data_IF_036729183366
#
_entry.id   IF_036729183366
#
_cell.length_a   1.000
_cell.length_b   1.000
_cell.length_c   1.000
_cell.angle_alpha   90.00
_cell.angle_beta   90.00
_cell.angle_gamma   90.00
#
_symmetry.space_group_name_H-M   'P 1'
#
loop_
_entity.id
_entity.type
_entity.pdbx_description
1 polymer ?
#
# COMPACT_ATOMS: atom_id res chain seq x y z
N UNK A 1 15.85 7.38 10.81
CA UNK A 1 14.57 7.12 11.45
C UNK A 1 14.49 5.95 12.13
N UNK A 2 13.58 5.79 13.48
CA UNK A 2 13.56 4.77 14.44
C UNK A 2 12.69 3.97 13.49
N UNK A 3 12.13 2.63 14.08
CA UNK A 3 11.31 1.56 13.72
C UNK A 3 10.12 1.80 13.47
N UNK A 4 9.64 2.52 14.22
CA UNK A 4 8.32 2.95 13.93
C UNK A 4 8.07 3.89 12.94
N UNK A 5 8.81 5.01 12.41
CA UNK A 5 9.25 5.92 11.37
C UNK A 5 9.39 4.92 10.10
N UNK A 6 10.23 4.08 10.11
CA UNK A 6 10.55 3.17 9.16
C UNK A 6 9.71 2.43 8.64
N UNK A 7 8.68 1.66 9.25
CA UNK A 7 7.15 1.33 8.78
C UNK A 7 6.44 2.04 8.83
N UNK A 8 6.30 3.38 8.78
CA UNK A 8 5.02 4.38 8.85
C UNK A 8 5.35 5.11 7.57
N UNK A 9 6.74 5.76 6.77
CA UNK A 9 6.54 6.22 6.10
C UNK A 9 6.23 5.85 4.66
N UNK A 10 6.47 4.61 4.21
CA UNK A 10 5.63 3.61 3.08
C UNK A 10 4.60 3.28 3.14
N UNK A 11 3.93 3.89 4.22
CA UNK A 11 2.70 3.37 4.56
C UNK A 11 1.68 4.31 4.19
N UNK A 12 0.30 4.22 3.35
CA UNK A 12 -0.74 4.83 3.26
C UNK A 12 -1.55 5.62 5.28
N UNK A 13 -1.38 4.57 5.98
CA UNK A 13 -1.89 4.60 6.86
C UNK A 13 -1.06 5.98 7.98
N UNK A 14 -0.66 6.24 7.28
CA UNK A 14 0.08 7.75 7.61
C UNK A 14 -0.03 8.97 7.60
N UNK A 15 -1.20 9.04 6.85
CA UNK A 15 -2.31 9.78 6.22
C UNK A 15 -3.33 9.99 8.03
N UNK A 16 -3.56 9.03 8.11
CA UNK A 16 -4.66 9.22 9.49
C UNK A 16 -3.42 9.53 10.69
N UNK A 17 -2.63 9.87 10.89
CA UNK A 17 -1.69 10.42 11.83
C UNK A 17 -1.16 11.69 11.80
N UNK A 18 -0.88 12.30 12.90
CA UNK A 18 -0.58 14.03 13.56
C UNK A 18 1.25 13.99 12.79
N UNK A 19 1.90 14.59 13.27
CA UNK A 19 3.33 14.87 13.55
C UNK A 19 3.63 13.96 14.72
N UNK A 20 3.29 13.74 15.50
CA UNK A 20 3.25 13.68 16.48
C UNK A 20 3.38 11.53 16.71
N UNK A 21 2.81 11.48 15.53
CA UNK A 21 2.31 9.96 15.27
C UNK A 21 1.03 9.63 15.71
N UNK A 22 0.45 10.48 15.92
CA UNK A 22 -0.75 10.15 17.20
C UNK A 22 -2.07 9.97 16.02
N UNK A 23 -2.71 8.89 16.13
CA UNK A 23 -3.69 9.16 15.06
C UNK A 23 -5.08 10.59 15.41
N UNK A 24 -5.38 10.57 14.29
CA UNK A 24 -6.47 12.08 14.55
C UNK A 24 -7.59 11.77 13.56
N UNK A 25 -7.14 10.86 12.75
CA UNK A 25 -8.77 10.90 11.61
C UNK A 25 -9.03 9.37 11.79
N UNK A 26 -10.55 8.46 11.78
CA UNK A 26 -10.70 6.80 11.77
C UNK A 26 -10.83 6.73 12.64
N UNK A 27 -11.27 5.77 13.13
CA UNK A 27 -12.06 4.66 14.56
C UNK A 27 -10.96 4.79 15.72
N UNK A 28 -10.84 4.69 17.02
CA UNK A 28 -9.59 5.23 18.01
C UNK A 28 -8.76 5.90 17.82
N UNK A 29 -9.15 7.05 17.79
CA UNK A 29 -7.92 8.31 17.65
C UNK A 29 -7.40 8.84 18.90
N UNK A 30 -6.86 9.55 19.07
CA UNK A 30 -5.92 9.64 20.01
C UNK A 30 -5.19 9.06 20.77
N UNK A 31 -4.57 7.65 20.11
CA UNK A 31 -3.80 6.68 20.22
C UNK A 31 -2.44 6.52 19.35
N UNK A 32 -1.51 7.07 20.38
CA UNK A 32 0.24 7.22 19.81
C UNK A 32 0.43 5.52 18.97
N UNK A 33 0.72 5.63 17.39
CA UNK A 33 1.30 4.79 16.82
C UNK A 33 1.98 3.40 17.07
N UNK A 34 2.71 3.92 17.96
CA UNK A 34 3.59 3.24 18.65
C UNK A 34 2.88 2.28 19.72
N UNK A 35 1.80 2.51 20.36
CA UNK A 35 1.49 1.22 21.04
C UNK A 35 0.28 0.47 20.72
N UNK A 36 -0.11 0.97 19.49
CA UNK A 36 -1.24 0.37 19.13
C UNK A 36 -0.67 -0.81 17.81
N UNK A 37 -1.16 -2.08 18.41
CA UNK A 37 -0.31 -3.23 17.36
C UNK A 37 -0.44 -3.31 16.13
N UNK A 38 -1.72 -2.62 15.46
CA UNK A 38 -1.54 -2.67 13.75
C UNK A 38 -0.90 -1.71 13.45
N UNK A 39 -1.06 -0.07 13.92
CA UNK A 39 -0.35 1.08 13.42
C UNK A 39 1.08 0.87 13.41
N UNK A 40 1.58 0.09 14.27
CA UNK A 40 3.02 0.17 14.51
C UNK A 40 3.15 -1.24 13.49
N UNK A 41 2.43 -1.96 12.94
CA UNK A 41 3.24 -3.41 11.96
C UNK A 41 3.71 -4.58 12.68
N UNK A 42 3.37 -3.99 14.05
CA UNK A 42 4.25 -5.29 14.99
C UNK A 42 3.16 -6.78 14.74
N UNK A 43 2.08 -6.46 14.46
CA UNK A 43 0.90 -7.47 13.73
C UNK A 43 1.41 -8.34 13.05
N UNK A 44 2.61 -8.04 12.07
CA UNK A 44 2.67 -8.83 11.20
C UNK A 44 4.62 -9.17 11.52
N UNK A 45 4.59 -10.26 11.46
CA UNK A 45 6.30 -10.97 11.49
C UNK A 45 6.80 -11.26 9.90
N UNK A 46 7.47 -10.87 9.53
CA UNK A 46 8.38 -11.65 8.55
C UNK A 46 9.20 -13.17 8.59
N UNK A 47 9.02 -13.35 9.86
CA UNK A 47 10.19 -14.51 9.82
C UNK A 47 9.17 -15.66 10.10
N UNK A 48 8.24 -15.55 10.45
CA UNK A 48 6.97 -16.50 10.58
C UNK A 48 6.44 -16.78 8.45
N UNK A 49 6.54 -16.63 7.50
CA UNK A 49 6.44 -16.21 6.37
C UNK A 49 7.68 -16.47 5.53
N UNK A 50 9.12 -17.04 6.02
CA UNK A 50 10.30 -16.99 5.58
C UNK A 50 10.29 -18.34 4.51
N UNK A 51 9.15 -19.22 5.08
CA UNK A 51 9.54 -20.49 4.15
C UNK A 51 8.73 -20.54 2.79
N UNK A 52 7.41 -19.40 2.69
CA UNK A 52 7.23 -19.18 1.40
C UNK A 52 7.65 -18.45 0.49
N UNK A 53 9.34 -18.29 0.35
CA UNK A 53 9.60 -17.85 -0.46
C UNK A 53 10.79 -18.88 -1.23
N UNK A 54 10.67 -18.60 -2.52
CA UNK A 54 10.91 -19.35 -3.75
C UNK A 54 12.82 -19.96 -3.14
N UNK A 55 13.02 -20.91 -3.25
CA UNK A 55 14.48 -21.66 -2.93
C UNK A 55 15.47 -20.58 -3.89
N UNK A 56 15.38 -19.76 -4.70
CA UNK A 56 16.41 -19.03 -5.58
C UNK A 56 16.76 -17.91 -4.58
N UNK A 57 15.88 -17.62 -4.21
CA UNK A 57 15.09 -15.86 -3.44
C UNK A 57 15.51 -16.04 -1.59
N UNK A 58 16.15 -17.71 -1.36
CA UNK A 58 15.68 -17.76 0.18
C UNK A 58 17.09 -16.94 0.90
N UNK A 59 18.13 -17.44 0.63
CA UNK A 59 19.18 -16.65 1.01
C UNK A 59 19.01 -14.95 1.06
N UNK A 60 18.82 -14.33 0.00
CA UNK A 60 19.02 -12.93 0.15
C UNK A 60 17.90 -12.32 0.59
N UNK A 61 16.87 -13.18 0.57
CA UNK A 61 15.39 -12.99 1.75
C UNK A 61 15.89 -13.32 3.26
N UNK A 62 15.98 -14.02 3.76
CA UNK A 62 16.88 -14.34 4.66
C UNK A 62 17.77 -13.50 5.52
N UNK A 63 19.20 -12.95 5.08
CA UNK A 63 19.65 -11.67 4.77
C UNK A 63 19.19 -10.76 5.20
N UNK A 64 17.78 -9.93 4.35
CA UNK A 64 17.08 -9.23 4.64
C UNK A 64 16.05 -8.95 6.25
N UNK A 65 15.50 -10.47 5.91
CA UNK A 65 14.90 -10.72 7.58
C UNK A 65 15.90 -10.86 8.38
N UNK A 66 17.12 -11.13 8.53
CA UNK A 66 18.09 -11.16 9.90
C UNK A 66 18.11 -9.52 10.29
N UNK A 67 18.16 -8.67 8.97
CA UNK A 67 18.28 -7.10 9.09
C UNK A 67 17.44 -6.48 9.69
N UNK A 68 16.24 -6.90 9.12
CA UNK A 68 15.01 -5.77 9.31
C UNK A 68 13.98 -6.04 9.69
N UNK A 69 13.69 -7.48 10.08
CA UNK A 69 12.19 -8.08 10.22
C UNK A 69 11.80 -7.73 12.08
N UNK A 70 13.15 -7.14 12.44
CA UNK A 70 12.21 -6.77 13.95
C UNK A 70 12.52 -5.12 14.28
N UNK A 71 12.82 -4.47 13.43
CA UNK A 71 12.23 -3.19 13.27
C UNK A 71 11.23 -2.80 12.30
N UNK A 72 11.14 -3.42 10.84
CA UNK A 72 10.26 -2.95 10.02
C UNK A 72 8.97 -3.80 9.74
N UNK A 73 7.87 -3.66 9.69
CA UNK A 73 6.60 -4.00 9.79
C UNK A 73 5.94 -3.83 8.58
N UNK A 74 4.62 -4.26 8.71
CA UNK A 74 3.54 -3.22 7.49
C UNK A 74 2.12 -2.85 8.24
N UNK A 75 2.55 -1.22 8.48
CA UNK A 75 1.28 -0.37 9.52
C UNK A 75 -0.42 -0.68 8.57
N UNK A 76 -0.70 -1.01 9.50
CA UNK A 76 -2.55 -1.22 9.11
C UNK A 76 -3.40 -0.48 9.82
N UNK A 77 -4.67 0.13 9.77
CA UNK A 77 -5.70 0.41 10.58
C UNK A 77 -6.87 -0.18 10.52
N UNK A 78 -7.44 -1.36 10.91
CA UNK A 78 -8.32 -2.18 10.92
C UNK A 78 -9.50 -1.24 11.18
N UNK A 79 -10.53 -1.20 10.61
CA UNK A 79 -11.98 -0.12 10.57
C UNK A 79 -11.60 1.19 9.90
N UNK A 80 -10.91 1.04 9.46
CA UNK A 80 -10.32 2.60 8.37
C UNK A 80 -10.58 2.64 6.59
N UNK A 81 -10.94 1.06 6.36
CA UNK A 81 -10.90 1.11 4.94
C UNK A 81 -10.94 1.38 4.39
N UNK A 82 -12.63 2.33 4.75
CA UNK A 82 -13.29 3.42 3.92
C UNK A 82 -11.85 4.92 3.44
N UNK A 83 -11.56 5.32 4.65
CA UNK A 83 -10.43 6.28 4.56
C UNK A 83 -8.97 5.85 3.56
N UNK A 84 -8.57 4.46 4.08
CA UNK A 84 -7.42 4.01 3.32
C UNK A 84 -7.82 3.69 2.42
N UNK A 85 -8.93 3.55 1.32
CA UNK A 85 -8.93 3.83 0.18
C UNK A 85 -8.96 5.18 -0.68
N UNK A 86 -9.76 6.02 -0.06
CA UNK A 86 -9.53 7.57 -0.56
C UNK A 86 -7.97 7.97 -0.71
N UNK A 87 -7.19 7.52 0.50
CA UNK A 87 -5.81 7.84 0.95
C UNK A 87 -5.07 6.90 -1.04
N UNK A 88 -5.30 5.37 -0.92
CA UNK A 88 -4.29 4.52 -1.98
C UNK A 88 -5.00 5.40 -3.25
N UNK A 89 -6.32 5.69 -3.73
CA UNK A 89 -6.67 6.47 -4.39
C UNK A 89 -5.60 7.94 -4.90
N UNK A 90 -5.66 8.61 -4.34
CA UNK A 90 -4.95 9.92 -4.80
C UNK A 90 -3.37 9.82 -4.23
N UNK A 91 -2.48 8.54 -4.15
CA UNK A 91 -1.19 8.00 -4.88
C UNK A 91 -0.75 7.97 -5.80
N UNK A 92 -1.52 8.35 -6.81
CA UNK A 92 -1.82 8.02 -8.07
C UNK A 92 -0.46 9.52 -8.81
N UNK A 93 0.32 8.84 -9.33
CA UNK A 93 1.64 9.88 -10.35
C UNK A 93 1.68 11.27 -9.31
N UNK A 94 1.96 11.49 -8.04
CA UNK A 94 2.12 12.35 -6.82
C UNK A 94 3.23 12.11 -6.17
N UNK A 95 3.56 12.92 -5.02
CA UNK A 95 4.21 12.28 -3.61
C UNK A 95 3.36 12.59 -3.38
N UNK A 96 3.66 11.04 -2.62
CA UNK A 96 2.98 10.77 -0.74
C UNK A 96 3.15 12.04 0.04
N UNK A 97 4.41 12.23 0.00
CA UNK A 97 4.38 13.01 1.58
C UNK A 97 4.13 14.31 1.42
N UNK A 98 4.26 15.03 0.75
CA UNK A 98 3.97 16.50 0.21
C UNK A 98 2.34 16.48 -0.38
N UNK A 99 2.11 15.55 -0.98
CA UNK A 99 0.84 16.40 -2.22
C UNK A 99 -0.55 15.36 -1.31
N UNK A 100 -0.36 14.57 -1.40
CA UNK A 100 -1.17 13.31 -0.85
C UNK A 100 -1.65 13.88 0.75
N UNK A 101 -0.27 13.70 1.91
CA UNK A 101 -0.78 13.98 3.02
C UNK A 101 -1.51 15.34 3.39
N UNK A 102 -0.97 16.22 2.27
CA UNK A 102 -1.42 17.47 2.39
C UNK A 102 -3.35 17.50 1.98
N UNK A 103 -3.44 16.99 1.10
CA UNK A 103 -4.79 16.46 0.71
C UNK A 103 -5.63 15.74 1.68
N UNK A 104 -5.35 15.14 2.13
CA UNK A 104 -5.82 13.96 2.84
C UNK A 104 -6.21 15.03 3.93
N UNK A 105 -5.16 15.62 4.69
CA UNK A 105 -5.79 16.06 5.72
C UNK A 105 -6.72 17.28 5.92
N UNK A 106 -6.62 18.02 4.31
CA UNK A 106 -7.19 18.90 4.12
C UNK A 106 -8.69 18.51 3.95
N UNK A 107 -9.43 17.38 3.43
CA UNK A 107 -10.35 16.78 3.76
C UNK A 107 -10.77 16.00 4.76
N UNK A 108 -10.08 15.45 5.38
CA UNK A 108 -10.15 14.35 6.47
C UNK A 108 -10.42 15.36 8.09
N UNK A 109 -10.33 16.88 7.91
CA UNK A 109 -10.09 17.67 8.66
C UNK A 109 -12.16 18.80 8.71
N UNK A 110 -12.37 18.47 7.42
CA UNK A 110 -13.91 18.83 7.30
C UNK A 110 -14.51 17.02 7.78
N UNK A 111 -14.55 15.97 7.00
CA UNK A 111 -15.65 14.89 6.95
C UNK A 111 -14.25 13.71 6.90
N UNK A 112 -15.07 13.14 7.68
CA UNK A 112 -14.54 11.17 7.16
C UNK A 112 -15.90 10.21 6.74
N UNK A 113 -16.77 10.88 6.59
CA UNK A 113 -17.89 10.42 5.91
C UNK A 113 -17.39 10.32 4.28
N UNK A 114 -17.45 9.08 3.39
CA UNK A 114 -16.78 8.80 2.36
C UNK A 114 -18.47 9.95 1.16
N UNK A 115 -19.51 9.69 1.44
CA UNK A 115 -19.91 10.42 0.14
C UNK A 115 -19.40 12.36 0.58
N UNK A 116 -19.49 12.73 1.60
CA UNK A 116 -19.07 14.46 2.07
C UNK A 116 -17.64 14.10 1.32
N UNK A 117 -16.37 12.97 1.97
CA UNK A 117 -15.18 12.88 0.77
C UNK A 117 -15.67 13.85 -0.59
N UNK A 118 -16.47 12.30 -0.77
CA UNK A 118 -16.21 12.48 -3.07
C UNK A 118 -17.23 14.27 -2.65
N UNK A 119 -17.86 15.03 -2.13
CA UNK A 119 -18.10 16.29 -2.42
C UNK A 119 -17.06 17.23 -1.96
N UNK A 120 -16.20 17.04 -1.11
CA UNK A 120 -15.52 18.08 -1.03
C UNK A 120 -13.87 18.05 -1.46
N UNK A 121 -13.53 16.64 -1.61
CA UNK A 121 -12.14 16.22 -2.11
C UNK A 121 -12.04 17.41 -3.77
N UNK A 122 -13.11 17.83 -4.93
CA UNK A 122 -12.45 18.54 -5.92
C UNK A 122 -12.00 20.16 -5.37
N UNK A 123 -12.75 20.48 -4.04
CA UNK A 123 -12.60 21.76 -3.96
C UNK A 123 -11.27 22.02 -3.10
N UNK A 124 -10.68 20.95 -2.46
CA UNK A 124 -9.29 20.84 -1.69
C UNK A 124 -8.18 21.51 -3.25
N UNK A 125 -8.30 21.37 -4.52
CA UNK A 125 -7.02 21.35 -5.11
C UNK A 125 -7.41 21.34 -6.56
N UNK A 126 -7.02 21.42 -7.71
CA UNK A 126 -7.12 21.43 -9.10
C UNK A 126 -7.11 19.89 -9.68
N UNK A 127 -5.78 19.08 -8.59
CA UNK A 127 -5.12 18.19 -9.31
C UNK A 127 -6.25 16.44 -10.19
N UNK A 128 -5.77 16.37 -11.06
CA UNK A 128 -7.09 15.39 -11.16
C UNK A 128 -6.97 14.00 -10.56
N UNK A 129 -6.54 13.78 -9.73
CA UNK A 129 -6.66 12.73 -8.36
C UNK A 129 -8.23 13.45 -7.52
N UNK A 130 -7.84 14.54 -7.43
CA UNK A 130 -9.00 15.00 -6.29
C UNK A 130 -10.60 15.38 -7.01
N UNK A 131 -10.21 15.67 -8.46
CA UNK A 131 -11.72 15.74 -9.42
C UNK A 131 -12.02 14.45 -9.81
N UNK A 132 -11.43 13.32 -9.81
CA UNK A 132 -11.49 11.91 -10.19
C UNK A 132 -12.08 10.82 -8.87
N UNK A 133 -11.59 11.03 -7.44
CA UNK A 133 -11.92 10.29 -6.39
C UNK A 133 -13.09 10.44 -6.11
N UNK A 134 -14.31 11.31 -6.63
CA UNK A 134 -15.80 11.38 -6.43
C UNK A 134 -16.50 10.23 -6.91
N UNK A 135 -16.11 10.21 -8.56
CA UNK A 135 -16.25 9.04 -9.33
C UNK A 135 -16.12 7.38 -8.72
N UNK A 136 -14.54 7.17 -8.12
CA UNK A 136 -13.94 6.49 -7.48
C UNK A 136 -14.86 5.69 -6.27
N UNK A 137 -15.19 6.49 -5.52
CA UNK A 137 -16.18 6.66 -4.11
C UNK A 137 -17.11 6.10 -4.42
N UNK A 138 -18.09 6.79 -5.32
CA UNK A 138 -19.58 5.90 -5.28
C UNK A 138 -19.64 5.32 -6.07
N UNK A 139 -18.32 4.48 -7.09
CA UNK A 139 -18.27 3.60 -7.32
C UNK A 139 -17.92 1.93 -6.18
N UNK A 140 -16.72 2.73 -5.80
CA UNK A 140 -16.36 2.21 -4.45
C UNK A 140 -17.53 1.39 -3.65
N UNK A 141 -18.55 2.12 -3.16
CA UNK A 141 -19.70 2.05 -2.18
C UNK A 141 -20.66 1.53 -3.03
N UNK A 142 -20.98 1.62 -4.26
CA UNK A 142 -21.50 0.82 -5.24
C UNK A 142 -21.47 -0.89 -5.11
N UNK A 143 -20.27 -0.94 -5.39
CA UNK A 143 -20.05 -2.38 -5.02
C UNK A 143 -19.98 -3.18 -4.05
N UNK A 144 -19.91 -2.07 -2.88
CA UNK A 144 -19.95 -3.06 -1.86
C UNK A 144 -18.67 -3.04 -1.05
N UNK A 145 -18.03 -1.95 -1.01
CA UNK A 145 -16.89 -1.94 -0.76
C UNK A 145 -15.56 -2.85 -0.74
N UNK A 146 -15.37 -3.31 -1.90
CA UNK A 146 -14.51 -5.05 -1.85
C UNK A 146 -13.15 -4.85 -1.46
N UNK A 147 -13.01 -5.68 -1.19
CA UNK A 147 -11.61 -6.53 -0.57
C UNK A 147 -11.16 -6.96 -1.53
N UNK A 148 -11.76 -7.77 -2.87
CA UNK A 148 -11.04 -8.38 -3.89
C UNK A 148 -10.64 -7.31 -4.64
N UNK A 149 -9.15 -7.84 -5.05
CA UNK A 149 -8.27 -7.11 -6.11
C UNK A 149 -9.16 -6.89 -7.35
N UNK A 150 -9.81 -7.97 -7.68
CA UNK A 150 -10.51 -8.15 -9.14
C UNK A 150 -11.67 -7.07 -9.16
N UNK A 151 -12.27 -6.90 -8.03
CA UNK A 151 -13.59 -5.92 -7.90
C UNK A 151 -13.03 -4.37 -7.66
N UNK A 152 -11.91 -4.36 -6.78
CA UNK A 152 -11.39 -2.99 -7.04
C UNK A 152 -10.86 -2.51 -8.15
N UNK A 153 -10.36 -3.43 -9.18
CA UNK A 153 -10.29 -3.02 -10.92
C UNK A 153 -11.24 -2.40 -11.46
N UNK A 154 -12.20 -3.01 -11.16
CA UNK A 154 -13.62 -2.65 -11.47
C UNK A 154 -13.88 -1.10 -11.32
N UNK A 155 -13.43 -0.25 -10.61
CA UNK A 155 -13.44 1.05 -9.95
C UNK A 155 -13.04 2.15 -11.04
N UNK A 156 -13.48 3.21 -11.85
CA UNK A 156 -13.15 3.68 -12.55
C UNK A 156 -11.93 4.59 -11.73
N UNK A 157 -10.58 4.71 -12.48
CA UNK A 157 -9.47 4.93 -12.09
C UNK A 157 -8.46 4.64 -10.87
N UNK A 158 -8.91 3.21 -10.82
CA UNK A 158 -8.23 2.12 -10.00
C UNK A 158 -7.14 1.69 -10.64
N UNK A 159 -6.53 1.58 -11.01
CA UNK A 159 -5.33 0.31 -11.61
C UNK A 159 -4.63 -0.33 -10.60
N UNK A 160 -3.40 -1.39 -10.77
CA UNK A 160 -3.07 -2.44 -10.00
C UNK A 160 -2.13 -1.90 -8.75
N UNK A 161 -1.65 -0.67 -9.23
CA UNK A 161 -0.79 -0.43 -7.80
C UNK A 161 -2.03 0.42 -6.97
N UNK A 162 -3.11 1.44 -7.25
CA UNK A 162 -3.64 1.05 -6.19
C UNK A 162 -4.55 0.10 -5.85
N UNK A 163 -5.16 -0.99 -6.62
CA UNK A 163 -5.48 -1.89 -5.54
C UNK A 163 -4.29 -2.60 -5.06
N UNK A 164 -3.40 -2.97 -5.60
CA UNK A 164 -2.31 -3.66 -4.44
C UNK A 164 -2.03 -2.68 -2.92
N UNK A 165 -1.82 -1.59 -3.20
CA UNK A 165 -1.69 -0.46 -2.15
C UNK A 165 -2.96 -0.38 -1.06
N UNK A 166 -3.60 -0.67 -1.48
CA UNK A 166 -4.83 -0.06 -0.60
C UNK A 166 -5.03 -1.94 0.12
N UNK A 167 -5.03 -2.99 -0.82
CA UNK A 167 -5.31 -4.40 -0.22
C UNK A 167 -3.93 -4.72 0.63
N UNK A 168 -2.70 -4.16 0.71
CA UNK A 168 -1.32 -4.46 1.30
C UNK A 168 -1.62 -3.76 3.00
N UNK A 169 -2.02 -2.27 2.36
CA UNK A 169 -2.23 -1.36 4.08
C UNK A 169 -3.61 -1.94 4.48
N UNK A 170 -4.53 -2.80 4.10
CA UNK A 170 -5.74 -3.38 4.92
C UNK A 170 -5.45 -4.73 4.97
N UNK A 171 -4.20 -5.43 5.25
CA UNK A 171 -4.17 -6.46 6.04
C UNK A 171 -3.50 -8.06 5.08
N UNK A 172 -3.69 -7.73 3.43
CA UNK A 172 -3.35 -8.60 2.59
C UNK A 172 -1.86 -8.80 2.21
N UNK A 173 -1.14 -9.07 3.08
CA UNK A 173 0.87 -9.25 2.79
C UNK A 173 1.22 -9.98 1.62
N UNK A 174 0.69 -10.58 0.98
CA UNK A 174 0.77 -11.08 -0.62
C UNK A 174 0.60 -9.98 -2.00
N UNK A 175 0.13 -8.79 -1.34
CA UNK A 175 -0.11 -7.55 -2.06
C UNK A 175 1.01 -6.84 -2.28
N UNK A 176 1.66 -6.58 -3.15
CA UNK A 176 2.94 -6.09 -3.74
C UNK A 176 3.12 -4.69 -4.65
N UNK A 177 1.70 -3.89 -4.26
CA UNK A 177 2.17 -2.56 -4.98
C UNK A 177 3.59 -2.27 -6.03
N UNK A 178 2.99 -2.58 -7.46
CA UNK A 178 4.26 -1.98 -8.78
C UNK A 178 4.38 -0.48 -8.53
N UNK A 179 5.16 0.22 -8.26
CA UNK A 179 5.28 1.49 -8.61
C UNK A 179 6.78 1.07 -9.22
N UNK A 180 6.80 2.52 -9.52
CA UNK A 180 8.46 3.32 -9.91
C UNK A 180 9.62 2.55 -9.06
N UNK A 181 9.12 2.77 -7.92
CA UNK A 181 10.27 2.53 -6.41
C UNK A 181 10.64 1.15 -6.78
N UNK A 182 9.72 0.18 -6.48
CA UNK A 182 9.72 -1.41 -6.51
C UNK A 182 10.27 -1.71 -8.01
N UNK A 183 9.62 -1.38 -9.33
CA UNK A 183 10.38 -1.53 -10.53
C UNK A 183 12.14 -1.29 -10.43
N UNK A 184 12.53 -0.66 -9.56
CA UNK A 184 13.78 0.06 -9.65
C UNK A 184 14.93 -0.83 -8.71
N UNK A 185 13.92 -1.57 -7.78
CA UNK A 185 14.90 -1.99 -6.79
C UNK A 185 14.66 -4.01 -6.29
N UNK A 186 13.92 -3.81 -6.99
CA UNK A 186 12.95 -5.50 -7.60
C UNK A 186 14.50 -6.44 -8.17
N UNK A 187 14.92 -5.80 -9.34
CA UNK A 187 16.21 -6.79 -9.79
C UNK A 187 17.07 -6.73 -8.74
N UNK A 188 17.67 -6.00 -7.80
CA UNK A 188 18.14 -6.35 -6.69
C UNK A 188 17.88 -7.26 -5.58
N UNK A 189 16.40 -7.39 -5.59
CA UNK A 189 15.78 -8.48 -5.05
C UNK A 189 15.87 -10.22 -5.27
N UNK A 190 16.62 -9.85 -7.05
CA UNK A 190 16.02 -10.87 -7.98
C UNK A 190 15.12 -11.52 -8.63
N UNK A 191 14.42 -10.09 -8.89
CA UNK A 191 13.06 -9.94 -9.89
C UNK A 191 13.00 -9.44 -10.38
N UNK A 192 12.39 -9.64 -11.80
CA UNK A 192 13.01 -9.03 -13.01
C UNK A 192 11.51 -9.13 -13.78
N UNK A 193 10.84 -8.59 -13.65
CA UNK A 193 9.17 -8.65 -14.02
C UNK A 193 9.74 -7.37 -14.77
N UNK A 194 8.34 -7.40 -15.69
CA UNK A 194 7.42 -6.37 -16.28
C UNK A 194 6.76 -5.55 -15.76
N UNK A 195 6.01 -3.93 -15.54
CA UNK A 195 5.25 -3.78 -14.82
C UNK A 195 3.53 -4.61 -15.21
N UNK A 196 2.61 -4.53 -13.89
CA UNK A 196 1.58 -5.23 -14.40
C UNK A 196 0.44 -4.39 -15.66
N UNK A 197 0.36 -5.26 -16.49
CA UNK A 197 -0.46 -4.71 -17.78
C UNK A 197 -2.12 -4.45 -17.10
N UNK A 198 -2.69 -3.18 -17.09
CA UNK A 198 -3.92 -3.03 -16.55
C UNK A 198 -5.23 -3.30 -17.17
N UNK A 199 -4.84 -3.54 -18.50
CA UNK A 199 -5.86 -4.25 -19.43
C UNK A 199 -5.81 -5.40 -19.30
N UNK A 200 -4.78 -6.08 -18.86
CA UNK A 200 -5.01 -8.24 -18.68
C UNK A 200 -5.51 -8.07 -16.75
N UNK A 201 -4.89 -7.40 -16.17
CA UNK A 201 -5.17 -7.75 -14.66
C UNK A 201 -7.03 -7.53 -14.84
N UNK A 202 -7.56 -6.88 -15.47
CA UNK A 202 -9.15 -6.57 -15.79
C UNK A 202 -9.58 -7.98 -16.15
N UNK A 203 -9.05 -8.41 -16.57
CA UNK A 203 -9.27 -9.50 -17.43
C UNK A 203 -8.96 -11.28 -16.73
N UNK A 204 -7.80 -11.11 -15.82
CA UNK A 204 -7.03 -12.49 -15.49
C UNK A 204 -6.71 -12.27 -14.72
N UNK A 205 -7.21 -13.36 -13.24
CA UNK A 205 -6.50 -13.37 -11.98
C UNK A 205 -4.85 -13.42 -12.08
N UNK A 206 -3.78 -13.07 -11.44
CA UNK A 206 -2.43 -13.71 -11.29
C UNK A 206 -2.25 -14.72 -11.29
N UNK A 207 -2.78 -16.13 -11.26
CA UNK A 207 -2.71 -17.02 -11.09
C UNK A 207 -3.32 -17.78 -12.24
N UNK A 208 -3.77 -17.48 -13.36
CA UNK A 208 -4.17 -17.52 -14.69
C UNK A 208 -4.02 -16.65 -16.06
N UNK A 209 -2.93 -15.30 -15.77
CA UNK A 209 -3.01 -14.26 -16.69
C UNK A 209 -2.17 -14.78 -17.35
N UNK A 210 -1.85 -14.32 -18.99
CA UNK A 210 -0.85 -14.98 -19.90
C UNK A 210 0.41 -14.42 -19.52
N UNK A 211 0.27 -13.07 -18.85
CA UNK A 211 1.49 -12.41 -18.11
C UNK A 211 2.29 -12.93 -17.30
N UNK A 212 1.53 -13.21 -16.35
CA UNK A 212 2.11 -13.87 -15.23
C UNK A 212 3.78 -14.12 -14.99
N UNK A 213 4.15 -15.22 -15.89
CA UNK A 213 5.92 -15.12 -15.86
C UNK A 213 6.67 -13.71 -16.04
N UNK A 214 5.94 -12.74 -16.57
CA UNK A 214 7.17 -11.83 -16.46
C UNK A 214 6.16 -10.16 -15.96
N UNK A 215 5.79 -10.75 -15.28
CA UNK A 215 4.94 -9.45 -14.41
C UNK A 215 5.75 -9.61 -13.07
N UNK A 216 5.92 -8.15 -12.62
CA UNK A 216 6.43 -8.33 -11.22
C UNK A 216 5.25 -8.66 -10.50
N UNK A 217 4.56 -7.96 -10.12
CA UNK A 217 3.10 -8.08 -9.32
C UNK A 217 3.18 -9.66 -9.56
N UNK A 218 3.07 -10.41 -10.44
CA UNK A 218 2.63 -11.87 -10.24
C UNK A 218 3.93 -12.46 -9.93
N UNK A 219 5.49 -12.34 -10.14
CA UNK A 219 6.54 -12.70 -9.60
C UNK A 219 6.69 -12.58 -8.21
N UNK A 220 6.30 -11.20 -7.86
CA UNK A 220 7.15 -10.50 -5.83
C UNK A 220 5.62 -11.66 -5.50
N UNK A 221 4.55 -12.15 -5.66
CA UNK A 221 3.55 -13.13 -5.61
C UNK A 221 3.90 -14.37 -4.86
N UNK A 222 4.33 -14.72 -6.10
CA UNK A 222 4.63 -16.34 -6.21
C UNK A 222 5.59 -16.66 -5.65
N UNK A 223 6.64 -15.69 -6.13
CA UNK A 223 8.14 -16.11 -5.45
C UNK A 223 8.61 -15.75 -4.08
N UNK A 224 7.69 -14.92 -3.67
CA UNK A 224 7.99 -14.03 -1.87
C UNK A 224 6.81 -14.44 -1.26
N UNK A 225 5.58 -15.21 -1.74
CA UNK A 225 4.43 -15.74 -1.22
C UNK A 225 4.04 -14.19 -0.26
N UNK A 226 3.99 -14.49 1.43
CA UNK A 226 3.29 -13.63 1.97
C UNK A 226 4.48 -12.02 2.34
N UNK A 227 5.38 -12.40 1.83
CA UNK A 227 6.48 -11.37 2.14
C UNK A 227 6.73 -10.67 0.93
N UNK A 228 5.95 -10.07 -0.17
CA UNK A 228 5.81 -9.68 -1.24
C UNK A 228 5.83 -8.17 -0.72
N UNK A 229 4.61 -7.94 0.07
CA UNK A 229 4.35 -6.68 0.29
C UNK A 229 5.63 -5.88 1.45
N UNK A 230 6.08 -7.00 2.32
CA UNK A 230 6.70 -6.52 3.36
C UNK A 230 8.08 -5.92 2.30
N UNK A 231 8.46 -7.12 1.35
CA UNK A 231 9.64 -6.69 0.65
C UNK A 231 9.89 -5.54 -0.26
N UNK A 232 8.47 -5.36 -0.92
CA UNK A 232 7.92 -4.08 -1.53
C UNK A 232 8.28 -2.77 -0.72
N UNK A 233 7.59 -3.36 0.66
CA UNK A 233 7.79 -2.21 2.03
C UNK A 233 9.48 -1.51 1.75
N UNK A 234 10.32 -2.43 2.17
CA UNK A 234 11.57 -2.50 2.50
C UNK A 234 12.51 -1.76 0.73
N UNK A 235 11.73 -2.39 -0.22
CA UNK A 235 12.37 -1.55 -1.60
C UNK A 235 11.84 -0.75 -1.96
N UNK A 236 11.11 0.31 -1.06
CA UNK A 236 10.46 2.04 -1.03
C UNK A 236 11.20 2.76 0.07
N UNK A 237 11.82 1.82 0.57
CA UNK A 237 12.58 2.53 1.95
C UNK A 237 14.27 2.32 1.08
N UNK A 238 14.59 1.74 0.68
CA UNK A 238 16.02 1.49 -0.21
C UNK A 238 16.09 2.06 -1.18
N UNK A 239 15.12 2.21 -1.90
CA UNK A 239 14.92 3.63 -3.11
C UNK A 239 15.07 4.89 -2.82
N UNK A 240 14.92 5.14 -1.41
CA UNK A 240 14.64 6.80 -1.11
C UNK A 240 15.74 7.21 -0.02
N UNK A 241 16.68 6.39 -0.09
CA UNK A 241 17.89 6.20 0.45
C UNK A 241 17.92 5.99 1.86
N UNK A 242 16.97 5.38 2.27
CA UNK A 242 16.55 5.89 3.75
C UNK A 242 17.45 4.36 4.42
N UNK A 243 17.59 3.17 3.55
CA UNK A 243 18.18 1.39 3.96
C UNK A 243 18.92 1.35 2.67
N UNK A 244 19.89 0.09 2.75
CA UNK A 244 20.13 -0.15 1.84
C UNK A 244 19.98 -1.64 2.13
N UNK A 245 19.66 -2.79 0.27
CA UNK A 245 19.27 -3.59 0.22
C UNK A 245 20.10 -3.81 -0.93
#
# INVERSE_FOLDING_TARGET
MNCLQLTLYPSITLALLDERLIKIFGVKKDVWAGDDLYISGRWYDPWRYINDVAGRLRDKTHALAERFSRCIGISISPGDEDLLFAVAFLTQNTDYHTNVLRWTRAIFSKTEDLAEIAETAPSVGRSYQLHKLPQALKAYIELGRPRERRELLRIPGVGPKVADLFLLFTGDATAAPVDKHFMRTAPKLGLDGRPPNPAHCRRYTCGTCPLAPRCLRAQAAEKLGRLAGWAQTLAYLADKGVLSI
#
